data_IF_151378707523
#
_entry.id   IF_151378707523
#
_cell.length_a   1.000
_cell.length_b   1.000
_cell.length_c   1.000
_cell.angle_alpha   90.00
_cell.angle_beta   90.00
_cell.angle_gamma   90.00
#
_symmetry.space_group_name_H-M   'P 1'
#
loop_
_entity.id
_entity.type
_entity.pdbx_description
1 polymer ?
#
# COMPACT_ATOMS: atom_id res chain seq x y z
N UNK A 1 23.62 18.01 -6.97
CA UNK A 1 22.96 16.97 -8.11
C UNK A 1 21.36 18.14 -8.38
N UNK A 2 21.34 18.32 -9.83
CA UNK A 2 20.59 19.78 -9.98
C UNK A 2 19.34 19.21 -10.39
N UNK A 3 18.96 18.14 -10.79
CA UNK A 3 17.40 16.96 -10.98
C UNK A 3 16.86 15.99 -10.11
N UNK A 4 15.64 16.13 -9.87
CA UNK A 4 15.25 15.65 -8.92
C UNK A 4 14.88 13.76 -9.78
N UNK A 5 14.76 12.98 -9.09
CA UNK A 5 14.29 11.62 -9.30
C UNK A 5 12.62 11.43 -9.38
N UNK A 6 12.13 11.23 -11.01
CA UNK A 6 11.17 11.22 -11.21
C UNK A 6 10.45 9.85 -10.86
N UNK A 7 8.94 9.76 -9.98
CA UNK A 7 8.56 8.73 -9.72
C UNK A 7 8.03 8.16 -11.00
N UNK A 8 7.30 6.80 -11.14
CA UNK A 8 7.03 5.88 -11.65
C UNK A 8 5.93 6.55 -12.15
N UNK A 9 5.53 6.83 -13.86
CA UNK A 9 3.82 7.28 -14.15
C UNK A 9 4.22 9.19 -13.61
N UNK A 10 5.12 9.44 -12.82
CA UNK A 10 5.12 11.30 -12.06
C UNK A 10 3.83 11.25 -11.36
N UNK A 11 3.78 10.21 -10.79
CA UNK A 11 2.52 10.61 -9.68
C UNK A 11 2.72 9.87 -8.56
N UNK A 12 2.09 9.20 -7.21
CA UNK A 12 2.00 8.78 -6.54
C UNK A 12 0.86 7.34 -6.38
N UNK A 13 1.29 6.20 -6.34
CA UNK A 13 0.70 5.45 -6.97
C UNK A 13 -0.80 5.06 -6.11
N UNK A 14 -0.93 5.42 -5.03
CA UNK A 14 -1.94 5.51 -3.82
C UNK A 14 -1.84 6.49 -2.76
N UNK A 15 -3.29 7.38 -3.04
CA UNK A 15 -3.67 8.37 -2.09
C UNK A 15 -4.53 8.19 -1.47
N UNK A 16 -4.51 8.67 0.03
CA UNK A 16 -5.41 8.80 1.05
C UNK A 16 -5.36 10.06 1.93
N UNK A 17 -6.28 11.02 1.43
CA UNK A 17 -5.63 12.87 1.84
C UNK A 17 -7.07 12.59 3.09
N UNK A 18 -8.16 12.00 3.08
CA UNK A 18 -9.60 11.99 3.39
C UNK A 18 -9.34 11.56 5.39
N UNK A 19 -8.09 11.40 5.78
CA UNK A 19 -8.01 10.31 6.67
C UNK A 19 -7.10 11.21 8.16
N UNK A 20 -7.39 10.89 9.20
CA UNK A 20 -6.86 11.48 10.65
C UNK A 20 -5.67 10.50 10.89
N UNK A 21 -4.57 9.87 10.27
CA UNK A 21 -4.10 8.86 10.43
C UNK A 21 -3.13 8.91 9.04
N UNK A 22 -1.35 9.04 9.59
CA UNK A 22 -0.36 8.93 8.26
C UNK A 22 -0.02 7.23 7.98
N UNK A 23 0.40 7.01 7.02
CA UNK A 23 0.61 5.98 6.61
C UNK A 23 2.02 5.69 6.51
N UNK A 24 2.59 4.81 7.87
CA UNK A 24 4.06 4.45 7.94
C UNK A 24 4.99 3.41 7.55
N UNK A 25 3.74 2.21 7.36
CA UNK A 25 4.81 0.83 7.06
C UNK A 25 4.78 0.51 5.18
N UNK A 26 5.39 -0.06 4.81
CA UNK A 26 5.16 -0.75 3.69
C UNK A 26 5.94 -2.60 3.30
N UNK A 27 4.46 -3.09 2.95
CA UNK A 27 5.24 -4.24 2.73
C UNK A 27 4.62 -4.60 1.29
N UNK A 28 5.48 -5.29 0.02
CA UNK A 28 5.12 -6.03 -0.98
C UNK A 28 5.19 -7.49 -1.18
N UNK A 29 4.22 -8.08 -1.92
CA UNK A 29 4.15 -9.67 -2.38
C UNK A 29 4.31 -9.74 -3.77
N UNK A 30 5.55 -9.32 -4.47
CA UNK A 30 5.32 -9.52 -5.84
C UNK A 30 4.71 -10.53 -6.25
N UNK A 31 4.56 -11.59 -6.44
CA UNK A 31 4.30 -12.83 -6.70
C UNK A 31 2.92 -13.31 -6.52
N UNK A 32 1.61 -12.83 -6.35
CA UNK A 32 0.40 -13.07 -5.50
C UNK A 32 -0.54 -13.78 -6.50
N UNK A 33 -1.24 -14.54 -5.70
CA UNK A 33 -2.35 -15.13 -6.89
C UNK A 33 -1.89 -16.61 -7.71
N UNK A 34 -2.50 -17.16 -8.26
CA UNK A 34 -2.43 -18.80 -8.26
C UNK A 34 -1.14 -18.77 -9.46
N UNK A 35 -0.58 -17.58 -10.81
CA UNK A 35 -0.33 -17.64 -11.24
C UNK A 35 1.19 -16.98 -11.35
N UNK A 36 1.62 -16.19 -9.80
CA UNK A 36 2.50 -15.24 -9.48
C UNK A 36 2.17 -14.28 -10.31
N UNK A 37 2.05 -13.60 -10.94
CA UNK A 37 1.61 -12.54 -11.92
C UNK A 37 1.34 -10.94 -11.40
N UNK A 38 0.89 -10.82 -10.06
CA UNK A 38 0.04 -9.74 -9.28
C UNK A 38 1.27 -9.18 -8.35
N UNK A 39 0.57 -7.95 -8.11
CA UNK A 39 1.81 -7.72 -7.23
C UNK A 39 0.77 -6.56 -6.02
N UNK A 40 0.77 -7.49 -4.86
CA UNK A 40 -0.41 -6.90 -3.66
C UNK A 40 0.84 -5.74 -2.95
N UNK A 41 0.29 -4.80 -2.66
CA UNK A 41 0.74 -3.99 -1.54
C UNK A 41 0.33 -3.63 -0.21
N UNK A 42 0.58 -3.73 0.97
CA UNK A 42 0.11 -3.50 1.74
C UNK A 42 0.84 -1.91 2.53
N UNK A 43 -0.23 -1.35 2.99
CA UNK A 43 0.33 -0.37 3.84
C UNK A 43 -0.55 -0.26 5.14
N UNK A 44 0.99 0.08 6.12
CA UNK A 44 0.34 0.41 7.73
C UNK A 44 0.36 1.35 8.10
N UNK A 45 -0.66 1.48 8.89
CA UNK A 45 -0.82 3.27 9.55
C UNK A 45 -0.81 3.50 11.01
N UNK A 46 -0.26 4.68 11.12
CA UNK A 46 -0.60 4.88 12.80
C UNK A 46 -1.34 4.14 13.89
N UNK A 47 -2.72 4.16 13.49
CA UNK A 47 -3.96 3.44 14.00
C UNK A 47 -3.74 2.12 13.72
N UNK A 48 -3.31 1.34 13.52
CA UNK A 48 -3.32 -0.05 13.80
C UNK A 48 -3.78 -0.31 12.15
N UNK A 49 -4.30 0.30 11.35
CA UNK A 49 -5.26 -0.10 9.83
C UNK A 49 -4.49 -0.74 9.08
N UNK A 50 -4.79 -1.60 8.57
CA UNK A 50 -4.16 -2.07 7.16
C UNK A 50 -4.64 -1.83 6.02
N UNK A 51 -4.06 -1.22 5.06
CA UNK A 51 -4.39 -0.98 3.64
C UNK A 51 -3.97 -1.71 2.44
N UNK A 52 -4.39 -2.55 1.57
CA UNK A 52 -4.48 -3.46 1.09
C UNK A 52 -4.80 -3.16 -0.55
N UNK A 53 -3.98 -3.11 -1.49
CA UNK A 53 -4.01 -2.74 -3.25
C UNK A 53 -3.28 -3.84 -3.78
N UNK A 54 -3.93 -3.73 -4.92
CA UNK A 54 -3.53 -4.51 -5.98
C UNK A 54 -2.66 -3.44 -7.10
N UNK A 55 -1.50 -3.61 -7.41
CA UNK A 55 -0.58 -2.93 -8.56
C UNK A 55 -0.83 -3.46 -9.83
N UNK A 56 -1.68 -2.47 -10.58
CA UNK A 56 -1.80 -3.11 -12.33
C UNK A 56 -0.73 -2.62 -13.07
N UNK A 57 0.20 -3.64 -13.31
CA UNK A 57 1.32 -3.47 -13.97
C UNK A 57 0.90 -3.55 -15.58
N UNK A 58 1.05 -3.29 -16.69
CA UNK A 58 0.69 -3.24 -17.88
C UNK A 58 2.27 -2.92 -18.55
N UNK A 59 2.40 -4.23 -19.57
CA UNK A 59 3.64 -3.97 -20.25
C UNK A 59 4.90 -3.60 -19.19
N UNK A 60 5.46 -3.48 -18.49
CA UNK A 60 6.62 -3.36 -17.50
C UNK A 60 6.20 -1.86 -16.96
N UNK A 61 4.81 -1.16 -17.25
CA UNK A 61 4.65 0.10 -16.97
C UNK A 61 3.54 -0.07 -15.60
N UNK A 62 3.35 0.85 -14.54
CA UNK A 62 2.49 0.67 -13.88
C UNK A 62 1.01 1.92 -14.22
N UNK A 63 0.56 1.31 -14.57
CA UNK A 63 -0.61 1.57 -15.21
C UNK A 63 -1.76 2.41 -13.96
N UNK A 64 -2.14 1.66 -13.11
CA UNK A 64 -3.04 2.15 -12.01
C UNK A 64 -2.51 1.03 -11.12
N UNK A 65 -3.61 1.67 -9.86
CA UNK A 65 -4.00 0.74 -8.41
C UNK A 65 -5.03 0.63 -8.30
N UNK A 66 -5.78 -0.78 -7.96
CA UNK A 66 -6.97 -1.04 -7.60
C UNK A 66 -6.71 -1.29 -5.53
N UNK A 67 -7.81 -0.47 -4.58
CA UNK A 67 -7.90 -0.99 -3.15
C UNK A 67 -9.00 -1.85 -3.47
N UNK A 68 -8.25 -2.55 -2.36
CA UNK A 68 -8.78 -3.85 -1.97
C UNK A 68 -9.27 -4.22 -0.94
N UNK A 69 -8.87 -4.15 0.12
CA UNK A 69 -9.04 -3.68 1.71
C UNK A 69 -8.38 -2.43 2.53
N UNK A 70 -9.66 -2.53 3.61
CA UNK A 70 -9.05 -1.81 4.72
C UNK A 70 -9.46 -2.37 5.61
N UNK A 71 -8.34 -2.99 6.93
CA UNK A 71 -8.25 -3.73 7.78
C UNK A 71 -7.91 -3.28 9.09
N UNK A 72 -8.80 -3.02 10.20
CA UNK A 72 -8.47 -2.55 11.12
C UNK A 72 -7.36 -4.33 11.88
N UNK A 73 -6.73 -4.20 12.47
CA UNK A 73 -5.59 -5.20 12.84
C UNK A 73 -5.59 -5.10 14.05
N UNK A 74 -5.59 -4.18 14.58
CA UNK A 74 -5.41 -3.17 16.06
C UNK A 74 -6.28 -4.26 17.15
N UNK A 75 -6.23 -5.19 17.80
CA UNK A 75 -6.61 -5.49 18.68
C UNK A 75 -6.67 -5.40 20.47
N UNK A 76 -7.50 -4.41 20.71
CA UNK A 76 -7.03 -3.35 22.57
C UNK A 76 -7.18 -4.72 23.49
N UNK A 77 -8.09 -5.62 23.45
CA UNK A 77 -7.95 -6.97 24.42
C UNK A 77 -6.74 -7.40 24.39
N UNK A 78 -5.74 -7.59 23.70
CA UNK A 78 -4.66 -8.19 23.93
C UNK A 78 -3.32 -7.57 23.37
N UNK A 79 -3.38 -5.99 23.09
CA UNK A 79 -2.24 -5.22 22.67
C UNK A 79 -2.35 -3.86 23.88
N UNK A 80 -3.38 -3.71 25.01
CA UNK A 80 -3.47 -2.71 25.95
C UNK A 80 -1.94 -3.27 27.11
N UNK A 81 -0.82 -2.84 27.30
CA UNK A 81 -0.34 -2.94 28.49
C UNK A 81 -1.17 -2.87 29.92
N UNK A 82 -1.07 -4.10 30.57
CA UNK A 82 -1.10 -3.69 31.53
C UNK A 82 -0.08 -2.72 32.59
#
# INVERSE_FOLDING_TARGET
MDEAVPSIANRPWFLKTMVRYRLTRISVDNAAGPYRNHTVVFLGSEKGIILKFLAKMNSGFLNDSLFLEELNVYNPEKCVFH
#
